data_IF_508290814693
#
_entry.id   IF_508290814693
#
_cell.length_a   1.000
_cell.length_b   1.000
_cell.length_c   1.000
_cell.angle_alpha   90.00
_cell.angle_beta   90.00
_cell.angle_gamma   90.00
#
_symmetry.space_group_name_H-M   'P 1'
#
loop_
_entity.id
_entity.type
_entity.pdbx_description
1 polymer ?
#
# COMPACT_ATOMS: atom_id res chain seq x y z
N UNK A 1 -4.33 -5.74 -21.63
CA UNK A 1 -2.79 -6.73 -21.18
C UNK A 1 -3.27 -7.18 -20.13
N UNK A 2 -2.73 -8.42 -20.01
CA UNK A 2 -2.76 -9.69 -18.78
C UNK A 2 -1.98 -9.39 -17.83
N UNK A 3 -2.11 -8.14 -17.10
CA UNK A 3 -1.35 -7.58 -15.94
C UNK A 3 -0.83 -8.51 -14.49
N UNK A 4 -1.85 -9.21 -14.56
CA UNK A 4 -2.39 -9.97 -13.03
C UNK A 4 -1.24 -10.65 -12.76
N UNK A 5 -0.62 -10.96 -11.97
CA UNK A 5 -0.06 -11.62 -10.85
C UNK A 5 -0.09 -13.14 -11.16
N UNK A 6 0.49 -14.00 -11.31
CA UNK A 6 0.12 -15.40 -12.11
C UNK A 6 -0.07 -16.31 -10.75
N UNK A 7 -1.24 -16.93 -11.00
CA UNK A 7 -1.19 -18.12 -9.94
C UNK A 7 -0.35 -18.82 -9.27
N UNK A 8 0.97 -18.79 -9.93
CA UNK A 8 2.21 -19.49 -9.34
C UNK A 8 2.89 -18.74 -8.80
N UNK A 9 2.76 -17.87 -8.86
CA UNK A 9 3.54 -16.80 -8.03
C UNK A 9 2.77 -16.74 -6.22
N UNK A 10 2.07 -16.90 -6.51
CA UNK A 10 1.10 -17.42 -5.03
C UNK A 10 1.38 -18.79 -4.53
N UNK A 11 1.23 -19.31 -5.25
CA UNK A 11 1.57 -21.00 -4.62
C UNK A 11 3.35 -20.83 -4.61
N UNK A 12 3.85 -20.01 -5.14
CA UNK A 12 5.69 -20.29 -4.84
C UNK A 12 6.09 -19.48 -3.29
N UNK A 13 4.99 -17.85 -2.73
CA UNK A 13 4.67 -17.38 -2.03
C UNK A 13 4.20 -18.32 -0.17
N UNK A 14 3.46 -19.09 -0.44
CA UNK A 14 3.18 -20.18 0.13
C UNK A 14 4.02 -21.16 0.17
N UNK A 15 4.39 -21.72 -0.56
CA UNK A 15 5.04 -22.85 -0.32
C UNK A 15 6.92 -22.37 0.51
N UNK A 16 7.09 -21.13 0.23
CA UNK A 16 8.15 -20.53 0.89
C UNK A 16 7.73 -20.25 2.50
N UNK A 17 6.55 -19.64 2.47
CA UNK A 17 5.99 -19.42 4.34
C UNK A 17 6.00 -21.30 4.90
N UNK A 18 5.52 -22.06 4.36
CA UNK A 18 5.92 -23.53 4.95
C UNK A 18 7.14 -24.03 4.96
N UNK A 19 7.87 -23.43 4.39
CA UNK A 19 9.64 -24.32 4.22
C UNK A 19 10.00 -23.59 5.64
N UNK A 20 9.69 -22.17 5.62
CA UNK A 20 10.39 -21.48 6.53
C UNK A 20 9.66 -21.94 8.33
N UNK A 21 8.46 -22.23 8.54
CA UNK A 21 7.66 -22.72 9.56
C UNK A 21 8.61 -23.68 10.12
N UNK A 22 9.48 -24.08 9.48
CA UNK A 22 10.41 -25.56 10.33
C UNK A 22 9.55 -26.27 11.17
N UNK A 23 8.34 -26.48 10.89
CA UNK A 23 7.41 -27.48 11.57
C UNK A 23 6.03 -27.06 12.03
N UNK A 24 6.57 -25.50 12.63
CA UNK A 24 5.67 -25.03 13.37
C UNK A 24 3.89 -24.48 12.34
N UNK A 25 3.07 -24.91 13.20
CA UNK A 25 1.87 -24.71 12.64
C UNK A 25 1.56 -22.71 12.59
N UNK A 26 0.74 -22.53 11.20
CA UNK A 26 0.11 -20.79 10.88
C UNK A 26 -0.87 -20.96 10.72
N UNK A 27 -1.82 -19.80 10.48
CA UNK A 27 -2.86 -19.39 10.45
C UNK A 27 -2.50 -17.97 9.42
N UNK A 28 -2.68 -17.80 8.45
CA UNK A 28 -3.58 -16.24 7.96
C UNK A 28 -4.99 -16.00 7.70
N UNK A 29 -5.21 -14.87 8.32
CA UNK A 29 -6.59 -14.56 8.02
C UNK A 29 -7.02 -13.55 6.97
N UNK A 30 -8.21 -13.75 6.39
CA UNK A 30 -8.70 -12.61 5.64
C UNK A 30 -9.22 -11.04 6.42
N UNK A 31 -9.78 -11.63 7.72
CA UNK A 31 -10.00 -10.95 8.40
C UNK A 31 -11.90 -11.12 8.34
N UNK A 32 -12.81 -10.86 9.12
CA UNK A 32 -14.28 -11.03 8.99
C UNK A 32 -14.59 -9.35 8.75
N UNK A 33 -15.29 -9.51 7.29
CA UNK A 33 -15.96 -8.31 7.17
C UNK A 33 -17.10 -8.01 7.61
N UNK A 34 -17.18 -6.80 7.89
CA UNK A 34 -18.74 -6.06 8.55
C UNK A 34 -19.00 -5.86 7.13
N UNK A 35 -20.67 -6.32 7.22
CA UNK A 35 -21.63 -6.41 5.87
C UNK A 35 -21.70 -5.36 5.39
N UNK A 36 -21.71 -5.40 3.86
CA UNK A 36 -21.63 -4.23 2.49
C UNK A 36 -21.99 -3.31 2.70
N UNK A 37 -22.86 -3.17 3.51
CA UNK A 37 -23.98 -1.88 3.62
C UNK A 37 -23.36 -0.82 4.05
N UNK A 38 -22.31 -0.66 4.92
CA UNK A 38 -21.19 0.31 5.49
C UNK A 38 -20.12 0.80 5.10
N UNK A 39 -19.59 -0.05 3.68
CA UNK A 39 -18.34 0.16 2.87
C UNK A 39 -17.67 -1.06 2.34
N UNK A 40 -16.85 -1.01 1.45
CA UNK A 40 -15.79 -1.66 1.03
C UNK A 40 -15.25 -2.54 1.97
N UNK A 41 -15.17 -4.20 1.82
CA UNK A 41 -14.16 -4.62 2.56
C UNK A 41 -13.11 -4.79 2.25
N UNK A 42 -11.80 -5.12 2.64
CA UNK A 42 -10.78 -5.15 2.34
C UNK A 42 -10.54 -6.47 3.22
N UNK A 43 -9.24 -7.26 2.40
CA UNK A 43 -8.62 -8.37 3.59
C UNK A 43 -7.40 -7.90 4.09
N UNK A 44 -6.61 -8.89 4.88
CA UNK A 44 -5.71 -8.58 5.51
C UNK A 44 -4.61 -8.60 4.24
N UNK A 45 -3.97 -7.94 3.89
CA UNK A 45 -2.76 -7.74 3.02
C UNK A 45 -1.83 -8.93 2.91
N UNK A 46 -1.77 -9.72 4.12
CA UNK A 46 -0.58 -10.65 4.02
C UNK A 46 -1.37 -12.25 3.99
N UNK A 47 -2.45 -12.10 4.06
CA UNK A 47 -3.59 -12.95 2.80
C UNK A 47 -3.71 -12.91 1.76
N UNK A 48 -4.13 -11.50 1.14
CA UNK A 48 -4.08 -10.98 -0.11
C UNK A 48 -2.98 -11.39 -0.63
N UNK A 49 -1.12 -11.35 -0.01
CA UNK A 49 -0.32 -11.31 -1.09
C UNK A 49 0.23 -12.64 -1.02
N UNK A 50 -0.88 -13.50 -0.26
CA UNK A 50 -0.45 -15.12 -0.21
C UNK A 50 -1.61 -15.78 -1.03
N UNK A 51 -2.48 -15.21 -1.29
CA UNK A 51 -4.03 -15.88 -1.97
C UNK A 51 -4.23 -15.32 -3.49
N UNK A 52 -4.10 -13.70 -3.40
CA UNK A 52 -4.88 -12.98 -4.37
C UNK A 52 -6.08 -12.81 -4.47
N UNK A 53 -6.48 -13.31 -3.25
CA UNK A 53 -8.12 -13.40 -3.40
C UNK A 53 -8.65 -12.19 -2.60
N UNK A 54 -9.66 -11.14 -2.90
CA UNK A 54 -9.77 -10.20 -1.89
C UNK A 54 -11.58 -9.88 -2.03
N UNK A 55 -12.45 -10.89 -2.79
CA UNK A 55 -13.46 -10.95 -2.43
C UNK A 55 -14.22 -12.48 -1.30
N UNK A 56 -13.08 -12.82 -0.18
CA UNK A 56 -14.02 -13.82 0.41
C UNK A 56 -13.61 -13.31 2.03
N UNK A 57 -14.38 -12.92 2.49
CA UNK A 57 -14.50 -12.57 3.73
C UNK A 57 -14.51 -13.15 4.75
N UNK A 58 -13.79 -13.83 5.91
CA UNK A 58 -13.44 -14.82 6.95
C UNK A 58 -12.85 -15.88 6.14
N UNK A 59 -12.38 -16.25 5.14
CA UNK A 59 -11.72 -17.22 4.79
C UNK A 59 -10.04 -17.09 5.44
N UNK A 60 -9.50 -18.00 5.46
CA UNK A 60 -8.02 -18.06 6.05
C UNK A 60 -6.53 -19.42 4.91
N UNK A 61 -5.63 -18.72 5.19
CA UNK A 61 -4.46 -20.31 4.72
C UNK A 61 -4.07 -20.68 5.79
N UNK A 62 -4.21 -22.26 6.27
CA UNK A 62 -4.18 -23.27 7.01
C UNK A 62 -2.19 -23.72 6.49
N UNK A 63 -1.20 -23.82 7.48
CA UNK A 63 -0.24 -23.97 7.02
C UNK A 63 0.12 -25.37 8.38
N UNK A 64 0.36 -26.21 7.74
CA UNK A 64 0.77 -27.48 8.95
C UNK A 64 1.65 -28.54 7.50
N UNK A 65 3.06 -28.28 7.94
CA UNK A 65 4.21 -28.45 7.26
C UNK A 65 4.62 -29.78 8.05
N UNK A 66 4.02 -30.20 9.24
CA UNK A 66 4.13 -31.57 9.71
C UNK A 66 3.18 -32.40 9.17
N UNK A 67 1.77 -32.08 8.51
CA UNK A 67 0.87 -32.95 7.79
C UNK A 67 1.46 -34.24 7.08
N UNK A 68 0.96 -35.43 7.00
CA UNK A 68 1.75 -36.56 6.70
C UNK A 68 1.23 -36.85 5.20
N UNK A 69 -0.37 -35.89 5.14
CA UNK A 69 -1.04 -35.76 3.81
C UNK A 69 -0.45 -34.51 3.40
N UNK A 70 0.73 -34.32 2.16
CA UNK A 70 1.04 -33.29 1.41
C UNK A 70 -0.04 -32.20 1.49
N UNK A 71 -0.76 -32.84 0.56
CA UNK A 71 -1.93 -31.73 0.07
C UNK A 71 -2.61 -30.94 0.82
N UNK A 72 -2.85 -31.97 2.37
CA UNK A 72 -3.03 -30.90 3.76
C UNK A 72 -1.96 -29.94 4.26
N UNK A 73 -0.75 -29.75 3.45
CA UNK A 73 -0.04 -28.64 4.28
C UNK A 73 -0.09 -27.21 4.31
N UNK A 74 -0.99 -27.23 3.12
CA UNK A 74 -1.42 -25.76 2.97
C UNK A 74 -2.83 -25.97 2.32
N UNK A 75 -3.68 -25.66 2.97
CA UNK A 75 -5.21 -25.26 3.13
C UNK A 75 -5.87 -24.27 3.00
N UNK A 76 -6.62 -24.28 2.07
CA UNK A 76 -7.34 -23.05 1.58
C UNK A 76 -9.05 -23.18 2.55
N UNK A 77 -9.18 -22.22 3.35
CA UNK A 77 -10.56 -22.40 4.31
C UNK A 77 -11.85 -21.20 4.05
N UNK A 78 -12.48 -21.57 3.49
CA UNK A 78 -13.61 -20.29 3.07
C UNK A 78 -14.95 -20.28 3.78
N UNK A 79 -15.82 -19.40 4.20
CA UNK A 79 -17.30 -19.54 5.00
C UNK A 79 -18.06 -20.67 4.21
N UNK A 80 -18.53 -20.99 5.17
CA UNK A 80 -19.89 -21.91 4.60
C UNK A 80 -20.64 -21.45 3.38
N UNK A 81 -21.40 -21.84 2.62
CA UNK A 81 -22.22 -21.54 2.12
C UNK A 81 -23.94 -21.11 2.70
N UNK A 82 -24.46 -20.34 2.70
CA UNK A 82 -25.87 -19.91 2.98
C UNK A 82 -26.28 -18.99 2.29
N UNK A 83 -27.27 -20.03 1.62
CA UNK A 83 -27.93 -19.15 0.91
C UNK A 83 -29.11 -18.04 1.06
N UNK A 84 -29.10 -17.92 2.92
CA UNK A 84 -29.92 -17.06 2.83
C UNK A 84 -29.30 -15.73 2.84
N UNK A 85 -27.70 -16.03 3.02
CA UNK A 85 -27.26 -14.95 3.28
C UNK A 85 -26.52 -14.51 1.69
N UNK A 86 -26.23 -15.36 1.27
CA UNK A 86 -25.58 -15.54 -0.11
C UNK A 86 -26.49 -14.39 -1.44
N UNK A 87 -27.93 -14.75 -1.29
CA UNK A 87 -28.51 -13.89 -1.60
C UNK A 87 -28.75 -12.14 -1.19
N UNK A 88 -28.60 -11.63 -0.71
CA UNK A 88 -27.71 -10.26 -0.33
C UNK A 88 -26.02 -9.84 -0.42
N UNK A 89 -25.40 -10.70 -0.28
CA UNK A 89 -23.88 -10.94 -0.65
C UNK A 89 -22.84 -11.48 -1.60
N UNK A 90 -23.55 -12.15 -2.28
CA UNK A 90 -23.12 -12.65 -3.62
C UNK A 90 -22.87 -14.18 -3.47
N UNK A 91 -23.60 -14.93 -4.25
CA UNK A 91 -22.90 -16.34 -4.21
C UNK A 91 -21.72 -16.91 -4.07
N UNK A 92 -21.69 -17.78 -3.25
CA UNK A 92 -20.25 -18.70 -3.03
C UNK A 92 -19.50 -19.69 -3.65
N UNK A 93 -18.94 -19.96 -4.43
CA UNK A 93 -18.77 -20.99 -4.84
C UNK A 93 -18.55 -22.36 -4.40
N UNK A 94 -18.83 -23.46 -4.84
CA UNK A 94 -19.00 -24.67 -4.32
C UNK A 94 -17.50 -25.49 -3.87
N UNK A 95 -17.35 -26.22 -3.34
CA UNK A 95 -15.59 -26.81 -3.02
C UNK A 95 -15.67 -27.96 -4.54
N UNK A 96 -14.72 -27.27 -5.51
CA UNK A 96 -15.10 -28.10 -6.93
C UNK A 96 -13.76 -28.28 -7.22
N UNK A 97 -13.41 -28.85 -8.49
CA UNK A 97 -12.12 -29.01 -8.77
C UNK A 97 -11.82 -27.51 -9.68
N UNK A 98 -12.61 -26.77 -10.24
CA UNK A 98 -12.66 -26.04 -10.82
C UNK A 98 -11.88 -24.58 -9.73
N UNK A 99 -12.61 -24.67 -8.69
CA UNK A 99 -12.11 -23.72 -7.54
C UNK A 99 -11.20 -23.98 -7.12
N UNK A 100 -10.50 -25.11 -7.36
CA UNK A 100 -8.61 -25.44 -6.50
C UNK A 100 -8.09 -25.14 -7.83
N UNK A 101 -8.95 -25.17 -9.07
CA UNK A 101 -7.81 -24.43 -10.09
C UNK A 101 -7.30 -23.03 -10.15
N UNK A 102 -8.72 -22.81 -10.05
CA UNK A 102 -9.07 -21.01 -9.90
C UNK A 102 -8.24 -20.45 -8.74
N UNK A 103 -7.96 -20.62 -7.79
CA UNK A 103 -7.48 -20.28 -6.56
C UNK A 103 -5.93 -21.35 -6.44
N UNK A 104 -5.55 -22.12 -6.80
CA UNK A 104 -4.17 -22.80 -6.67
C UNK A 104 -3.94 -23.71 -5.61
N UNK A 105 -5.07 -23.81 -4.88
CA UNK A 105 -4.74 -24.83 -3.63
C UNK A 105 -5.49 -26.40 -4.05
N UNK A 106 -4.32 -27.09 -3.75
CA UNK A 106 -4.79 -28.66 -3.56
C UNK A 106 -5.53 -29.03 -2.76
N UNK A 107 -5.97 -28.10 -1.99
CA UNK A 107 -7.32 -28.64 -0.76
C UNK A 107 -7.59 -27.14 -0.28
N UNK A 108 -9.39 -27.28 -0.60
CA UNK A 108 -9.95 -26.37 -0.02
C UNK A 108 -11.23 -26.97 0.69
N UNK A 109 -11.04 -26.20 1.99
CA UNK A 109 -12.40 -26.53 3.21
C UNK A 109 -13.06 -25.21 3.08
N UNK A 110 -14.05 -25.86 4.25
CA UNK A 110 -14.44 -25.01 4.75
C UNK A 110 -14.34 -24.27 6.37
N UNK A 111 -14.55 -23.49 6.57
CA UNK A 111 -14.57 -22.53 8.14
C UNK A 111 -14.48 -24.29 9.04
N UNK A 112 -15.78 -24.66 8.95
CA UNK A 112 -16.12 -25.31 10.32
C UNK A 112 -14.85 -26.68 10.54
N UNK A 113 -14.12 -27.23 9.54
CA UNK A 113 -13.11 -27.48 9.79
C UNK A 113 -11.55 -27.13 10.78
N UNK A 114 -11.53 -25.98 10.75
CA UNK A 114 -10.53 -25.63 11.57
C UNK A 114 -9.90 -25.69 12.86
N UNK A 115 -11.15 -26.55 13.77
CA UNK A 115 -10.85 -26.60 15.00
C UNK A 115 -10.45 -27.75 14.98
N UNK A 116 -10.92 -29.21 13.64
CA UNK A 116 -10.06 -29.61 13.82
C UNK A 116 -8.54 -30.35 13.29
N UNK A 117 -8.52 -29.23 12.21
CA UNK A 117 -7.14 -29.12 12.03
C UNK A 117 -6.06 -28.52 12.64
N UNK A 118 -5.87 -27.95 13.80
CA UNK A 118 -5.43 -26.98 14.70
C UNK A 118 -5.38 -28.34 15.72
N UNK A 119 -6.44 -28.77 16.35
CA UNK A 119 -6.54 -29.78 17.25
C UNK A 119 -5.83 -31.09 16.65
N UNK A 120 -5.50 -31.33 15.69
CA UNK A 120 -4.59 -32.46 14.93
C UNK A 120 -3.30 -32.08 15.11
N UNK A 121 -2.93 -30.88 14.18
CA UNK A 121 -1.63 -30.57 13.79
C UNK A 121 -0.74 -29.91 15.61
N UNK A 122 -1.34 -29.27 16.29
CA UNK A 122 -1.09 -28.82 17.47
C UNK A 122 -1.00 -30.31 18.78
N UNK A 123 -0.96 -31.01 18.50
CA UNK A 123 -0.91 -32.20 19.13
C UNK A 123 0.58 -32.78 18.64
N UNK A 124 0.78 -32.99 17.34
CA UNK A 124 1.59 -33.41 16.64
C UNK A 124 2.95 -32.37 16.49
N UNK A 125 2.64 -31.21 16.74
CA UNK A 125 4.00 -30.47 16.25
C UNK A 125 4.39 -29.79 18.02
N UNK A 126 3.39 -29.48 18.78
CA UNK A 126 3.20 -28.33 19.99
C UNK A 126 3.82 -26.93 19.62
N UNK A 127 3.86 -26.70 18.49
CA UNK A 127 4.57 -25.54 17.79
C UNK A 127 3.48 -24.38 17.06
N UNK A 128 3.13 -23.23 17.37
CA UNK A 128 2.37 -22.30 16.92
C UNK A 128 3.00 -21.08 16.47
N UNK A 129 3.06 -20.91 15.35
CA UNK A 129 3.40 -19.40 14.41
C UNK A 129 2.83 -18.16 14.45
N UNK A 130 3.12 -17.30 15.12
CA UNK A 130 2.14 -15.70 14.92
C UNK A 130 2.68 -15.61 13.60
N UNK A 131 1.75 -15.45 12.50
CA UNK A 131 2.02 -15.17 11.63
C UNK A 131 1.90 -12.90 11.00
N UNK A 132 0.59 -13.12 11.78
CA UNK A 132 0.00 -11.55 11.31
C UNK A 132 1.12 -10.66 12.41
N UNK A 133 1.48 -9.06 11.86
CA UNK A 133 2.07 -7.91 12.50
C UNK A 133 1.17 -8.28 14.16
N UNK A 134 2.47 -8.30 15.27
CA UNK A 134 2.09 -8.20 16.53
C UNK A 134 1.04 -6.37 17.15
N UNK A 135 0.31 -6.59 17.48
CA UNK A 135 -0.40 -5.52 17.62
C UNK A 135 -0.05 -5.05 19.11
N UNK A 136 -0.16 -3.17 18.82
CA UNK A 136 0.15 -2.65 19.34
C UNK A 136 -0.88 -2.83 21.44
N UNK A 137 -0.45 -2.52 22.74
CA UNK A 137 -0.89 -2.89 23.46
C UNK A 137 -2.39 -2.22 23.65
N UNK A 138 -2.60 -1.09 22.91
CA UNK A 138 -4.01 -0.27 22.56
C UNK A 138 -5.07 -0.84 21.71
N UNK A 139 -4.53 -1.89 21.15
CA UNK A 139 -5.04 -2.78 19.57
C UNK A 139 -5.64 -4.05 19.85
N UNK A 140 -7.03 -4.27 19.27
CA UNK A 140 -7.09 -6.12 19.41
C UNK A 140 -6.12 -6.81 19.21
N UNK A 141 -5.92 -8.09 19.76
CA UNK A 141 -5.31 -9.22 19.78
C UNK A 141 -5.25 -9.93 18.51
N UNK A 142 -4.29 -10.51 17.83
CA UNK A 142 -4.22 -10.39 16.57
C UNK A 142 -4.84 -11.80 16.19
N UNK A 143 -5.75 -12.14 15.28
CA UNK A 143 -6.95 -13.28 15.10
C UNK A 143 -6.28 -14.92 15.25
N UNK A 144 -4.62 -14.52 14.94
CA UNK A 144 -3.82 -15.90 15.16
C UNK A 144 -3.47 -15.88 16.31
N UNK A 145 -2.97 -15.05 17.44
CA UNK A 145 -2.74 -15.08 18.31
C UNK A 145 -4.14 -15.29 19.67
N UNK A 146 -5.05 -14.86 19.22
CA UNK A 146 -6.11 -15.12 19.64
C UNK A 146 -6.91 -16.46 19.89
N UNK A 147 -6.81 -17.08 18.25
CA UNK A 147 -6.78 -18.46 18.29
C UNK A 147 -5.93 -19.67 19.06
N UNK A 148 -4.51 -19.13 18.74
CA UNK A 148 -3.27 -20.34 19.38
C UNK A 148 -3.53 -20.07 21.02
N UNK A 149 -3.98 -19.01 22.13
CA UNK A 149 -4.22 -18.76 23.02
C UNK A 149 -5.35 -19.92 23.41
N UNK A 150 -6.62 -19.91 22.69
CA UNK A 150 -7.18 -21.00 22.99
C UNK A 150 -6.90 -22.58 22.66
N UNK A 151 -5.83 -22.48 21.64
CA UNK A 151 -5.21 -23.94 21.37
C UNK A 151 -4.57 -24.61 22.48
N UNK A 152 -3.41 -23.45 23.12
CA UNK A 152 -3.11 -23.67 24.16
C UNK A 152 -3.42 -24.18 25.59
N UNK A 153 -4.30 -23.20 25.77
CA UNK A 153 -4.86 -23.89 27.30
C UNK A 153 -5.85 -25.01 27.30
N UNK A 154 -5.78 -25.70 25.82
CA UNK A 154 -6.48 -27.24 26.00
C UNK A 154 -5.39 -28.16 25.45
N UNK A 155 -4.51 -27.76 24.79
CA UNK A 155 -3.35 -29.17 24.34
C UNK A 155 -1.99 -29.00 25.36
N UNK A 156 -1.51 -29.04 26.32
CA UNK A 156 -0.88 -29.08 27.32
C UNK A 156 0.94 -29.20 26.48
N UNK A 157 2.11 -28.00 27.02
CA UNK A 157 3.01 -28.23 26.04
C UNK A 157 3.19 -27.76 24.98
N UNK A 158 2.20 -26.87 24.12
CA UNK A 158 2.15 -26.04 23.12
C UNK A 158 2.90 -24.81 23.13
N UNK A 159 4.00 -24.30 22.51
CA UNK A 159 4.57 -22.86 22.52
C UNK A 159 3.50 -22.19 21.27
N UNK A 160 3.67 -20.61 21.40
CA UNK A 160 3.64 -19.41 20.49
C UNK A 160 5.06 -18.95 20.28
N UNK A 161 5.07 -18.95 19.07
CA UNK A 161 6.05 -18.15 18.34
C UNK A 161 6.00 -17.24 17.89
N UNK A 162 6.70 -15.94 17.70
CA UNK A 162 6.50 -14.84 16.76
C UNK A 162 7.40 -15.15 15.94
N UNK A 163 6.61 -15.39 14.50
CA UNK A 163 7.14 -15.47 13.33
C UNK A 163 6.25 -14.41 12.07
N UNK A 164 5.58 -13.15 13.08
CA UNK A 164 5.25 -11.96 11.98
C UNK A 164 5.73 -11.23 11.09
N UNK A 165 7.42 -11.51 11.09
CA UNK A 165 8.20 -10.99 10.44
C UNK A 165 8.42 -12.00 9.12
N UNK A 166 7.59 -13.40 8.59
CA UNK A 166 7.95 -13.57 7.74
C UNK A 166 7.09 -13.13 6.45
N UNK A 167 6.35 -12.99 6.60
CA UNK A 167 5.49 -12.26 5.32
C UNK A 167 5.47 -10.56 4.93
N UNK A 168 5.57 -9.99 5.99
CA UNK A 168 6.50 -8.65 5.50
C UNK A 168 7.51 -8.39 5.13
N UNK A 169 8.67 -9.47 6.08
CA UNK A 169 10.10 -9.47 4.72
C UNK A 169 9.98 -9.64 3.30
N UNK A 170 9.20 -10.81 3.02
CA UNK A 170 9.10 -10.96 1.90
C UNK A 170 7.80 -10.07 0.87
N UNK A 171 7.17 -9.12 1.47
CA UNK A 171 6.48 -7.79 0.58
C UNK A 171 7.36 -7.27 0.75
N UNK A 172 8.46 -6.84 1.22
CA UNK A 172 10.04 -5.69 1.31
C UNK A 172 9.98 -5.80 0.00
N UNK A 173 10.42 -6.76 -0.55
CA UNK A 173 11.22 -7.25 -1.84
C UNK A 173 9.97 -7.41 -3.32
N UNK A 174 9.96 -6.73 -3.85
CA UNK A 174 8.75 -6.93 -4.76
C UNK A 174 9.16 -7.79 -6.18
N UNK A 175 8.64 -8.67 -6.97
CA UNK A 175 8.77 -8.91 -7.94
C UNK A 175 8.46 -8.27 -9.34
N UNK A 176 9.29 -8.59 -10.48
CA UNK A 176 8.65 -7.95 -11.37
C UNK A 176 6.82 -7.42 -11.95
N UNK A 177 6.20 -9.00 -11.55
CA UNK A 177 4.69 -8.77 -11.48
C UNK A 177 4.36 -7.43 -10.71
N UNK A 178 4.85 -7.35 -9.21
CA UNK A 178 4.28 -6.71 -8.55
C UNK A 178 4.99 -5.56 -8.83
N UNK A 179 6.25 -5.19 -9.06
CA UNK A 179 6.72 -3.57 -9.64
C UNK A 179 5.61 -3.43 -10.97
N UNK A 180 5.14 -4.37 -12.15
CA UNK A 180 4.40 -3.90 -13.11
C UNK A 180 2.83 -3.70 -12.80
N UNK A 181 2.48 -3.90 -11.36
CA UNK A 181 0.74 -3.54 -10.72
C UNK A 181 1.46 -2.56 -10.33
N UNK A 182 2.66 -1.54 -9.73
CA UNK A 182 2.85 -0.35 -9.17
C UNK A 182 2.83 0.36 -10.53
N UNK A 183 3.26 0.22 -11.18
CA UNK A 183 3.25 1.22 -12.53
C UNK A 183 1.79 1.52 -13.13
N UNK A 184 1.25 0.42 -13.13
CA UNK A 184 0.21 0.56 -13.73
C UNK A 184 -1.03 1.55 -12.44
N UNK A 185 -0.63 1.46 -11.57
CA UNK A 185 -1.46 2.33 -10.76
C UNK A 185 -0.58 3.92 -10.80
N UNK A 186 0.35 3.57 -10.57
CA UNK A 186 1.17 5.15 -11.25
C UNK A 186 0.74 5.60 -12.01
N UNK A 187 0.34 4.86 -13.56
CA UNK A 187 0.11 5.53 -14.36
C UNK A 187 -1.60 5.62 -14.49
N UNK A 188 -2.59 5.10 -13.98
CA UNK A 188 -3.56 5.68 -13.36
C UNK A 188 -3.65 6.99 -12.39
N UNK A 189 -2.63 7.43 -12.03
CA UNK A 189 -2.60 8.67 -11.06
C UNK A 189 -1.97 9.55 -11.82
N UNK A 190 -1.46 8.96 -12.88
CA UNK A 190 -0.93 10.32 -13.84
C UNK A 190 -1.78 10.91 -14.73
N UNK A 191 -2.74 10.23 -14.92
CA UNK A 191 -4.09 10.68 -15.71
C UNK A 191 -4.96 11.48 -14.74
N UNK A 192 -4.92 10.93 -13.76
CA UNK A 192 -5.88 11.33 -12.65
C UNK A 192 -4.88 13.13 -12.19
N UNK A 193 -3.86 13.45 -12.38
CA UNK A 193 -3.06 14.65 -12.00
C UNK A 193 -3.70 15.58 -13.25
N UNK A 194 -3.46 14.93 -15.20
CA UNK A 194 -3.90 15.29 -15.46
C UNK A 194 -5.36 15.98 -15.71
N UNK A 195 -5.90 15.05 -15.01
CA UNK A 195 -7.47 15.27 -15.36
C UNK A 195 -7.78 16.76 -14.39
N UNK A 196 -6.82 17.10 -13.32
CA UNK A 196 -7.03 17.83 -12.54
C UNK A 196 -6.23 19.24 -13.24
N UNK A 197 -5.08 18.74 -13.86
CA UNK A 197 -4.36 19.99 -14.35
C UNK A 197 -5.35 20.44 -15.84
N UNK A 198 -6.34 20.19 -16.28
CA UNK A 198 -7.40 20.17 -16.95
C UNK A 198 -8.64 21.40 -16.07
N UNK A 199 -8.68 21.16 -15.31
CA UNK A 199 -9.79 21.69 -14.43
C UNK A 199 -9.26 22.95 -13.77
N UNK A 200 -8.17 23.16 -13.43
CA UNK A 200 -7.21 24.59 -13.28
C UNK A 200 -7.74 25.81 -13.67
N UNK A 201 -8.41 26.85 -13.20
CA UNK A 201 -8.66 28.04 -13.38
C UNK A 201 -9.22 28.92 -12.28
N UNK A 202 -10.11 30.12 -12.48
CA UNK A 202 -10.30 30.78 -11.60
C UNK A 202 -12.29 30.19 -11.27
N UNK A 203 -12.20 30.47 -9.83
CA UNK A 203 -13.02 29.61 -9.39
C UNK A 203 -13.21 27.98 -9.25
N UNK A 204 -12.42 27.15 -8.88
CA UNK A 204 -12.27 25.92 -8.63
C UNK A 204 -12.02 25.60 -7.53
N UNK A 205 -13.00 24.76 -6.91
CA UNK A 205 -12.86 23.97 -5.80
C UNK A 205 -12.06 22.96 -5.50
N UNK A 206 -11.82 22.47 -3.92
CA UNK A 206 -10.68 21.51 -3.92
C UNK A 206 -11.55 20.14 -3.77
N UNK A 207 -12.42 20.35 -3.93
CA UNK A 207 -13.58 19.42 -4.72
C UNK A 207 -13.98 18.78 -5.80
N UNK A 208 -13.82 20.00 -6.69
CA UNK A 208 -13.90 20.11 -8.27
C UNK A 208 -12.60 19.07 -8.70
N UNK A 209 -11.46 19.67 -8.11
CA UNK A 209 -10.15 18.86 -8.66
C UNK A 209 -10.24 17.51 -7.90
N UNK A 210 -10.55 17.03 -6.96
CA UNK A 210 -10.93 15.60 -6.23
C UNK A 210 -11.95 15.00 -7.34
N UNK A 211 -13.01 15.35 -7.96
CA UNK A 211 -13.62 15.18 -8.56
C UNK A 211 -13.11 14.55 -10.09
N UNK A 212 -12.38 15.42 -10.14
CA UNK A 212 -11.46 15.32 -11.76
C UNK A 212 -10.68 14.00 -11.34
N UNK A 213 -9.72 13.92 -10.25
CA UNK A 213 -8.45 13.10 -9.87
C UNK A 213 -9.10 11.80 -9.82
N UNK A 214 -10.13 11.51 -8.90
CA UNK A 214 -10.84 9.77 -8.67
C UNK A 214 -11.77 9.80 -9.99
N UNK A 215 -12.13 10.67 -10.92
CA UNK A 215 -12.82 10.33 -12.22
C UNK A 215 -11.78 9.86 -12.80
N UNK A 216 -10.59 10.74 -13.05
CA UNK A 216 -8.95 9.93 -14.32
C UNK A 216 -8.89 8.51 -13.24
N UNK A 217 -9.05 8.24 -12.15
CA UNK A 217 -8.33 7.06 -12.08
C UNK A 217 -9.24 5.77 -12.06
N UNK A 218 -10.88 6.13 -11.89
CA UNK A 218 -11.76 5.44 -12.36
C UNK A 218 -11.41 4.87 -14.13
N UNK A 219 -11.52 6.15 -14.74
CA UNK A 219 -10.93 5.82 -15.80
C UNK A 219 -9.96 4.76 -16.99
N UNK A 220 -9.15 5.17 -15.75
CA UNK A 220 -7.70 4.28 -16.20
C UNK A 220 -7.57 2.47 -15.16
N UNK A 221 -9.28 2.08 -14.91
CA UNK A 221 -9.57 1.06 -14.25
C UNK A 221 -9.29 0.85 -12.49
N UNK A 222 -8.96 2.05 -11.91
CA UNK A 222 -8.81 1.93 -10.52
C UNK A 222 -9.86 1.99 -10.15
N UNK A 223 -10.29 0.78 -9.17
CA UNK A 223 -11.75 0.90 -8.31
C UNK A 223 -11.97 1.22 -6.90
N UNK A 224 -10.81 1.92 -6.43
CA UNK A 224 -10.58 2.72 -5.26
C UNK A 224 -8.89 3.61 -5.26
N UNK A 225 -8.82 4.80 -4.74
CA UNK A 225 -7.77 5.40 -4.43
C UNK A 225 -7.34 4.73 -3.42
N UNK A 226 -5.93 4.40 -3.56
CA UNK A 226 -4.99 4.03 -2.23
C UNK A 226 -5.10 4.49 -1.32
N UNK A 227 -4.88 5.50 -1.15
CA UNK A 227 -4.95 6.21 0.60
C UNK A 227 -6.96 7.98 0.19
N UNK A 228 -7.14 8.48 0.96
CA UNK A 228 -8.23 9.47 1.00
C UNK A 228 -7.10 10.80 0.05
N UNK A 229 -7.45 11.15 -1.28
CA UNK A 229 -6.27 12.29 -1.86
C UNK A 229 -6.70 13.80 -0.89
N UNK A 230 -5.70 14.08 -1.13
CA UNK A 230 -5.12 15.35 -0.43
C UNK A 230 -5.41 16.63 -1.27
N UNK A 231 -5.53 17.59 -1.03
CA UNK A 231 -5.87 18.60 -2.52
C UNK A 231 -6.10 19.73 -1.41
N UNK A 232 -5.01 20.17 -0.97
CA UNK A 232 -4.57 21.67 0.14
C UNK A 232 -4.64 22.24 -0.76
N UNK A 233 -5.57 23.51 -1.11
CA UNK A 233 -4.71 24.83 -1.70
C UNK A 233 -4.47 25.93 -0.42
N UNK A 234 -3.64 26.70 -0.55
CA UNK A 234 -3.37 27.97 -0.09
C UNK A 234 -2.54 27.30 2.00
N UNK A 235 -3.25 27.69 2.56
CA UNK A 235 -3.25 27.73 4.24
C UNK A 235 -3.42 25.94 4.18
N UNK A 236 -4.06 25.36 3.62
CA UNK A 236 -5.01 23.90 4.05
C UNK A 236 -3.16 23.21 3.20
N UNK A 237 -3.05 23.30 2.10
CA UNK A 237 -1.56 22.73 1.62
C UNK A 237 -0.40 22.51 2.84
N UNK A 238 -0.18 22.77 3.93
CA UNK A 238 0.34 23.13 4.87
C UNK A 238 0.17 22.04 6.07
N UNK A 239 -1.32 21.32 5.93
CA UNK A 239 -2.05 20.55 6.83
C UNK A 239 -1.71 19.09 6.25
N UNK A 240 -0.67 18.27 6.59
CA UNK A 240 0.29 17.47 5.78
C UNK A 240 -1.02 16.28 5.47
N UNK A 241 -1.63 15.80 6.14
CA UNK A 241 -3.01 14.84 5.82
C UNK A 241 -4.67 15.73 5.86
N UNK A 242 -4.27 16.56 4.95
CA UNK A 242 -5.62 17.47 4.73
C UNK A 242 -6.44 16.61 4.40
N UNK A 243 -8.19 16.74 4.88
CA UNK A 243 -9.18 15.35 4.20
C UNK A 243 -10.44 16.00 3.67
N UNK A 244 -10.71 17.78 3.99
CA UNK A 244 -11.41 18.04 3.82
C UNK A 244 -11.81 18.03 2.49
N UNK A 245 -10.99 18.61 1.66
CA UNK A 245 -11.15 19.15 0.51
C UNK A 245 -12.75 20.06 0.03
N UNK A 246 -12.57 20.71 0.38
CA UNK A 246 -13.60 21.58 0.56
C UNK A 246 -13.61 22.71 0.22
N UNK A 247 -12.81 23.96 0.38
CA UNK A 247 -12.34 25.02 -0.04
C UNK A 247 -12.76 25.65 -1.43
N UNK A 248 -12.23 27.07 -1.81
CA UNK A 248 -11.98 27.59 -2.39
C UNK A 248 -10.93 27.35 -3.12
N UNK A 249 -10.25 26.87 -4.32
CA UNK A 249 -8.78 27.78 -4.25
C UNK A 249 -8.30 28.95 -5.48
N UNK A 250 -7.85 30.01 -4.42
CA UNK A 250 -7.62 31.15 -4.61
C UNK A 250 -6.52 31.35 -5.84
N UNK A 251 -6.64 32.11 -6.86
CA UNK A 251 -5.96 32.26 -8.42
C UNK A 251 -4.08 32.29 -8.01
N UNK A 252 -4.18 32.90 -6.64
CA UNK A 252 -2.92 33.12 -6.23
C UNK A 252 -1.86 31.64 -5.66
N UNK A 253 -2.26 30.76 -4.65
CA UNK A 253 -2.19 29.90 -4.10
C UNK A 253 -1.58 28.96 -5.22
N UNK A 254 -0.57 28.34 -4.50
CA UNK A 254 -0.17 26.42 -4.92
C UNK A 254 -1.47 25.29 -4.07
N UNK A 255 -1.27 24.54 -4.60
CA UNK A 255 -2.42 23.79 -3.95
C UNK A 255 -1.06 21.99 -3.69
N UNK A 256 -1.39 21.33 -2.46
CA UNK A 256 -0.69 20.13 -3.00
C UNK A 256 -1.99 19.14 -2.98
N UNK A 257 -1.01 18.74 -3.95
CA UNK A 257 -2.24 17.47 -4.60
C UNK A 257 -1.32 16.12 -4.35
N UNK A 258 -1.88 15.65 -3.52
CA UNK A 258 -1.14 14.03 -2.87
C UNK A 258 -2.14 12.82 -3.13
N UNK A 259 -1.57 11.95 -3.78
CA UNK A 259 -3.34 10.88 -4.14
C UNK A 259 -1.89 9.83 -4.90
N UNK A 260 -2.91 8.36 -4.92
CA UNK A 260 -2.45 7.71 -5.24
C UNK A 260 -3.96 6.53 -5.88
N UNK A 261 -3.48 6.18 -7.24
CA UNK A 261 -4.91 5.07 -7.52
C UNK A 261 -4.04 3.80 -6.86
N UNK A 262 -5.14 2.51 -6.90
CA UNK A 262 -5.17 1.46 -6.59
C UNK A 262 -5.16 0.49 -8.09
N UNK A 263 -4.40 -0.12 -8.42
CA UNK A 263 -4.48 -1.51 -9.16
C UNK A 263 -4.11 -2.54 -9.07
N UNK A 264 -4.97 -3.79 -8.74
CA UNK A 264 -4.51 -4.95 -8.78
C UNK A 264 -3.95 -4.78 -7.53
N UNK A 265 -4.75 -4.32 -6.58
CA UNK A 265 -4.29 -4.14 -5.11
C UNK A 265 -3.25 -3.74 -4.64
N UNK A 266 -2.26 -2.99 -5.55
CA UNK A 266 -1.12 -2.52 -5.36
C UNK A 266 -1.51 -0.96 -5.43
N UNK A 267 -1.09 -0.37 -4.93
CA UNK A 267 -0.88 1.44 -4.51
C UNK A 267 0.14 2.31 -5.28
N UNK A 268 -0.05 3.16 -5.73
CA UNK A 268 1.13 4.42 -6.17
C UNK A 268 0.64 5.56 -4.67
N UNK A 269 1.96 6.45 -4.91
CA UNK A 269 1.88 7.31 -4.22
C UNK A 269 2.91 8.42 -4.74
N UNK A 270 1.91 9.36 -5.04
CA UNK A 270 2.64 10.65 -5.44
C UNK A 270 2.17 12.25 -5.61
N UNK A 271 2.88 12.61 -4.79
CA UNK A 271 2.71 14.49 -4.72
C UNK A 271 3.07 14.85 -5.82
N UNK A 272 2.53 16.31 -6.13
CA UNK A 272 2.67 17.49 -7.18
C UNK A 272 2.17 18.72 -6.36
N UNK A 273 2.99 19.51 -6.17
CA UNK A 273 2.51 20.88 -5.95
C UNK A 273 2.29 22.09 -7.41
N UNK A 274 0.84 22.07 -7.32
CA UNK A 274 0.62 22.88 -8.54
C UNK A 274 0.12 24.29 -8.34
N UNK A 275 0.17 25.08 -9.00
CA UNK A 275 0.11 26.77 -8.89
C UNK A 275 -1.10 26.84 -9.77
N UNK A 276 -2.70 27.23 -8.66
CA UNK A 276 -3.94 27.25 -9.08
C UNK A 276 -4.15 28.60 -10.58
N UNK A 277 -3.32 29.02 -10.53
CA UNK A 277 -3.43 29.88 -11.49
C UNK A 277 -2.52 29.21 -13.02
N UNK A 278 -2.11 28.07 -13.05
CA UNK A 278 -1.24 27.61 -13.67
C UNK A 278 0.28 28.11 -13.71
N UNK A 279 0.67 29.00 -13.13
CA UNK A 279 2.09 29.41 -13.24
C UNK A 279 2.09 29.95 -11.81
N UNK A 280 3.36 29.68 -11.25
CA UNK A 280 4.04 29.66 -10.44
C UNK A 280 4.32 31.51 -10.29
N UNK A 281 4.45 32.42 -8.79
CA UNK A 281 5.28 33.28 -8.45
C UNK A 281 6.88 33.19 -8.67
N UNK A 282 7.39 34.19 -8.26
CA UNK A 282 8.71 33.98 -7.93
C UNK A 282 9.05 32.89 -6.92
N UNK A 283 8.51 33.77 -5.53
CA UNK A 283 8.45 33.05 -4.65
C UNK A 283 8.51 31.69 -4.31
N UNK A 284 7.15 31.39 -5.07
CA UNK A 284 6.52 29.75 -5.06
C UNK A 284 8.01 28.79 -5.85
N UNK A 285 8.16 29.08 -7.14
CA UNK A 285 9.21 29.14 -7.46
C UNK A 285 10.48 28.32 -7.26
N UNK A 286 11.14 29.57 -6.15
CA UNK A 286 12.10 29.87 -5.35
C UNK A 286 12.32 28.16 -4.45
N UNK A 287 10.95 28.11 -3.36
CA UNK A 287 10.21 27.13 -2.36
C UNK A 287 10.04 26.17 -3.28
N UNK A 288 10.02 25.78 -4.25
CA UNK A 288 9.69 24.46 -4.97
C UNK A 288 10.98 23.82 -5.63
N UNK A 289 12.05 25.08 -6.05
CA UNK A 289 13.05 24.41 -6.66
C UNK A 289 14.13 24.22 -5.53
N UNK A 290 13.68 24.42 -4.07
CA UNK A 290 14.28 23.84 -3.10
C UNK A 290 14.08 22.86 -2.55
N UNK A 291 12.63 22.43 -2.25
CA UNK A 291 11.99 20.99 -2.59
C UNK A 291 12.50 19.77 -3.59
N UNK A 292 12.52 20.62 -4.87
CA UNK A 292 12.74 19.47 -5.98
C UNK A 292 14.18 19.19 -5.58
N UNK A 293 15.22 20.14 -5.21
CA UNK A 293 16.91 19.72 -5.11
C UNK A 293 16.97 18.70 -3.97
N UNK A 294 16.53 18.88 -2.87
CA UNK A 294 16.16 18.26 -1.72
C UNK A 294 15.66 16.45 -2.05
N UNK A 295 14.67 16.41 -2.99
CA UNK A 295 14.29 15.38 -4.00
C UNK A 295 15.09 14.70 -4.62
N UNK A 296 15.82 15.44 -5.57
CA UNK A 296 17.02 14.90 -5.96
C UNK A 296 18.47 14.22 -5.47
N UNK A 297 18.10 15.04 -4.17
CA UNK A 297 19.19 14.75 -3.09
C UNK A 297 18.70 13.28 -2.63
N UNK A 298 17.96 13.36 -2.16
CA UNK A 298 17.51 11.78 -1.43
C UNK A 298 17.38 10.81 -2.47
N UNK A 299 17.39 10.84 -3.73
CA UNK A 299 16.62 9.60 -4.51
C UNK A 299 18.30 9.77 -5.23
N UNK A 300 19.13 10.48 -5.00
CA UNK A 300 20.74 10.12 -5.49
C UNK A 300 20.99 9.55 -4.35
N UNK A 301 20.93 9.07 -3.20
CA UNK A 301 21.47 8.49 -2.29
C UNK A 301 20.77 7.16 -2.03
N UNK A 302 19.71 7.02 -2.84
CA UNK A 302 19.24 5.34 -2.73
C UNK A 302 20.07 4.57 -3.32
N UNK A 303 20.32 3.44 -2.44
CA UNK A 303 21.32 1.99 -3.14
C UNK A 303 21.49 1.32 -2.41
N UNK A 304 21.45 0.12 -2.86
CA UNK A 304 21.36 -1.10 -1.81
C UNK A 304 22.36 -0.99 -1.10
N UNK A 305 21.67 -0.99 0.68
CA UNK A 305 22.64 -1.46 2.28
C UNK A 305 22.63 0.66 2.47
N UNK A 306 22.30 1.34 1.85
CA UNK A 306 21.78 2.85 2.32
C UNK A 306 20.12 2.92 3.25
N UNK A 307 19.90 3.37 4.45
CA UNK A 307 18.79 2.93 5.34
C UNK A 307 18.57 4.53 5.07
N UNK A 308 16.67 4.68 5.42
CA UNK A 308 15.67 5.60 5.32
C UNK A 308 16.34 6.99 5.92
N UNK A 309 17.10 6.94 7.28
CA UNK A 309 17.35 7.81 7.81
C UNK A 309 18.66 8.15 7.49
N UNK A 310 19.44 8.27 6.35
CA UNK A 310 20.62 8.11 5.62
C UNK A 310 19.88 8.89 4.26
N UNK A 311 18.67 8.92 4.12
CA UNK A 311 18.17 9.15 2.42
C UNK A 311 17.93 10.37 3.30
N UNK A 312 16.83 10.76 4.38
CA UNK A 312 16.39 11.86 5.06
C UNK A 312 17.68 12.86 5.25
N UNK A 313 18.46 12.00 5.76
CA UNK A 313 19.50 13.13 6.07
C UNK A 313 20.08 14.21 4.62
N UNK A 314 19.91 13.40 3.74
CA UNK A 314 20.52 13.91 2.81
C UNK A 314 19.36 15.15 1.66
N UNK A 315 18.28 15.03 2.23
CA UNK A 315 17.01 15.87 1.95
C UNK A 315 17.20 17.19 2.99
N UNK A 316 17.22 16.65 4.24
CA UNK A 316 17.38 17.38 5.33
C UNK A 316 18.30 18.75 5.16
N UNK A 317 19.60 17.80 4.86
CA UNK A 317 20.65 19.02 4.32
C UNK A 317 20.33 20.27 3.77
N UNK A 318 19.66 20.03 2.46
CA UNK A 318 19.39 20.28 1.17
C UNK A 318 18.38 21.96 2.01
N UNK A 319 17.29 21.23 2.50
CA UNK A 319 16.55 22.19 3.04
C UNK A 319 16.81 23.16 4.30
N UNK A 320 17.89 22.91 5.10
CA UNK A 320 18.29 22.89 5.81
C UNK A 320 19.35 23.78 5.91
N UNK A 321 20.61 23.84 4.97
CA UNK A 321 21.41 24.88 4.11
C UNK A 321 20.38 26.10 3.30
N UNK A 322 19.60 26.10 3.15
CA UNK A 322 18.36 26.82 2.54
C UNK A 322 17.86 27.45 3.33
N UNK A 323 17.72 27.52 5.06
CA UNK A 323 17.12 28.27 5.76
C UNK A 323 15.45 27.62 5.99
N UNK A 324 14.81 26.50 6.11
CA UNK A 324 14.23 26.20 6.04
C UNK A 324 13.76 25.23 6.67
N UNK A 325 14.74 24.35 7.77
CA UNK A 325 15.22 23.04 8.62
C UNK A 325 13.81 23.13 9.65
N UNK A 326 13.42 23.82 10.14
CA UNK A 326 12.47 23.89 11.39
C UNK A 326 10.81 24.01 10.38
N UNK A 327 10.70 24.24 8.77
CA UNK A 327 9.93 23.98 7.91
C UNK A 327 9.46 22.47 7.52
N UNK A 328 10.08 21.40 7.88
CA UNK A 328 9.75 20.13 7.36
C UNK A 328 9.72 18.94 8.48
N UNK A 329 8.76 18.85 8.99
CA UNK A 329 8.20 18.34 10.02
C UNK A 329 8.19 16.88 10.04
N UNK A 330 8.04 16.28 9.10
CA UNK A 330 7.55 14.67 8.26
C UNK A 330 9.11 13.89 8.08
N UNK A 331 8.90 12.22 8.15
CA UNK A 331 10.23 12.14 7.58
C UNK A 331 10.35 12.15 5.85
N UNK A 332 11.28 11.29 5.09
CA UNK A 332 11.46 11.78 3.60
C UNK A 332 10.48 10.52 2.86
N UNK A 333 9.86 9.74 3.49
CA UNK A 333 8.92 8.42 2.96
C UNK A 333 9.13 7.19 3.54
N UNK A 334 8.35 6.48 3.09
CA UNK A 334 7.94 5.29 3.26
C UNK A 334 8.32 3.83 2.30
N UNK A 335 7.76 2.53 3.03
CA UNK A 335 8.12 1.30 1.83
C UNK A 335 6.54 1.80 1.32
N UNK A 336 6.56 0.93 -0.28
CA UNK A 336 4.81 1.15 -0.12
C UNK A 336 4.90 -0.63 -1.23
N UNK A 337 3.77 -0.72 -1.52
CA UNK A 337 3.46 -2.15 -2.21
C UNK A 337 1.74 -2.33 -2.36
N UNK A 338 1.16 -3.38 -1.91
CA UNK A 338 0.09 -3.15 -1.29
C UNK A 338 -0.85 -2.36 -0.29
N UNK A 339 -0.23 -1.93 0.37
CA UNK A 339 -0.55 -0.51 1.10
C UNK A 339 0.41 0.68 0.77
N UNK A 340 -0.21 1.65 0.89
CA UNK A 340 0.26 2.67 0.50
C UNK A 340 1.56 3.09 1.95
N UNK A 341 0.86 2.48 2.87
CA UNK A 341 2.04 2.43 4.18
C UNK A 341 2.67 1.28 3.99
N UNK A 342 3.12 0.29 3.29
CA UNK A 342 3.59 -1.18 3.41
C UNK A 342 4.24 -1.28 4.64
N UNK A 343 4.67 -2.67 5.22
CA UNK A 343 5.43 -2.54 6.24
C UNK A 343 6.89 -2.10 5.87
N UNK A 344 7.19 -1.08 7.46
CA UNK A 344 8.64 -0.79 7.23
C UNK A 344 9.84 -0.33 8.10
N UNK A 345 10.26 -1.81 8.26
CA UNK A 345 11.37 -1.74 9.03
C UNK A 345 12.32 -1.15 9.22
N UNK A 346 13.02 -1.29 10.22
CA UNK A 346 14.65 0.02 10.05
C UNK A 346 15.53 -0.95 9.68
N UNK A 347 15.32 -1.18 8.59
CA UNK A 347 16.58 -2.02 7.48
C UNK A 347 17.33 -1.05 6.81
N UNK A 348 18.45 -1.79 6.14
CA UNK A 348 19.54 -0.63 5.12
C UNK A 348 18.28 -1.77 3.60
N UNK A 349 18.40 -0.42 2.60
CA UNK A 349 17.65 -1.15 1.40
C UNK A 349 18.20 -2.12 0.82
N UNK A 350 17.37 -2.57 0.00
CA UNK A 350 17.46 -3.81 -0.45
C UNK A 350 17.27 -3.33 -1.92
N UNK A 351 17.62 -4.40 -3.16
CA UNK A 351 16.92 -4.68 -4.49
C UNK A 351 15.92 -4.95 -4.60
N UNK A 352 14.76 -4.40 -5.32
CA UNK A 352 13.43 -5.04 -5.20
C UNK A 352 12.33 -4.37 -4.05
N UNK A 353 13.24 -3.40 -3.26
CA UNK A 353 12.33 -2.37 -2.35
C UNK A 353 11.24 -1.72 -3.38
N UNK A 354 10.66 -0.98 -2.88
CA UNK A 354 9.90 -0.05 -3.66
C UNK A 354 9.48 1.24 -1.94
N UNK A 355 9.79 2.71 -2.48
CA UNK A 355 10.13 3.27 -1.41
C UNK A 355 9.68 4.79 -2.31
N UNK A 356 8.75 5.64 -1.48
CA UNK A 356 8.27 6.65 -1.66
C UNK A 356 9.45 8.23 -1.21
N UNK A 357 9.61 8.82 -1.59
CA UNK A 357 10.43 9.86 -1.87
C UNK A 357 9.81 11.32 -1.66
N UNK A 358 9.20 12.51 -0.56
CA UNK A 358 8.62 13.13 -0.29
C UNK A 358 8.88 14.52 0.01
N UNK A 359 10.25 15.27 0.60
CA UNK A 359 10.23 16.10 0.99
C UNK A 359 9.35 17.42 0.54
N UNK A 360 9.40 18.04 2.04
CA UNK A 360 7.96 19.41 2.22
C UNK A 360 8.96 20.11 2.64
N UNK A 361 8.43 21.38 2.75
CA UNK A 361 8.32 23.03 3.18
C UNK A 361 6.99 23.12 3.38
N UNK A 362 6.97 23.74 4.30
CA UNK A 362 5.18 24.34 4.95
C UNK A 362 5.31 25.14 5.81
N UNK A 363 5.15 26.56 4.89
CA UNK A 363 4.88 27.87 5.60
C UNK A 363 3.61 27.95 5.90
N UNK A 364 2.98 27.97 7.45
CA UNK A 364 1.86 28.74 7.87
C UNK A 364 1.34 29.71 7.75
N UNK A 365 2.20 30.45 7.90
CA UNK A 365 2.24 32.34 8.11
C UNK A 365 2.22 32.63 6.42
N UNK A 366 2.52 31.92 5.72
CA UNK A 366 2.89 32.61 4.40
C UNK A 366 1.37 31.84 3.44
N UNK A 367 0.56 30.73 3.62
CA UNK A 367 -0.28 29.84 3.12
C UNK A 367 0.80 29.22 2.16
N UNK A 368 1.86 28.52 2.57
CA UNK A 368 2.48 27.78 1.21
C UNK A 368 2.71 26.70 1.80
N UNK A 369 1.93 25.38 1.11
CA UNK A 369 2.86 24.15 1.49
C UNK A 369 3.50 23.68 -0.04
N UNK A 370 4.18 23.04 -0.02
CA UNK A 370 5.27 22.16 -1.38
C UNK A 370 5.39 21.03 -0.85
N UNK A 371 4.82 20.58 -1.73
CA UNK A 371 5.43 18.48 -1.40
C UNK A 371 6.06 18.01 -2.98
N UNK A 372 6.93 17.04 -3.18
CA UNK A 372 6.98 16.49 -4.18
C UNK A 372 7.62 15.15 -4.49
N UNK A 373 6.80 14.33 -3.98
CA UNK A 373 6.97 12.85 -4.16
C UNK A 373 7.36 11.69 -5.68
N UNK A 374 8.14 10.75 -5.58
CA UNK A 374 7.93 10.04 -6.42
C UNK A 374 8.00 8.27 -5.93
N UNK A 375 7.54 7.69 -6.38
CA UNK A 375 7.79 5.97 -6.31
C UNK A 375 9.04 5.76 -7.00
N UNK A 376 9.93 5.22 -5.81
CA UNK A 376 11.78 4.51 -6.48
C UNK A 376 11.52 3.61 -5.76
N UNK A 377 12.05 2.51 -7.17
CA UNK A 377 12.73 1.34 -6.94
C UNK A 377 13.77 0.84 -7.01
N UNK A 378 14.24 0.43 -5.69
CA UNK A 378 15.82 -0.21 -5.46
C UNK A 378 16.68 -0.84 -6.30
N UNK A 379 17.47 -0.28 -7.25
CA UNK A 379 17.84 -1.38 -8.22
C UNK A 379 19.41 -2.55 -7.74
N UNK A 380 20.04 -2.83 -8.50
CA UNK A 380 21.05 -3.48 -8.02
C UNK A 380 22.24 -2.65 -7.58
N UNK A 381 22.26 -1.32 -8.47
CA UNK A 381 23.28 -0.18 -8.34
C UNK A 381 22.78 1.08 -7.61
N UNK A 382 21.68 1.14 -7.81
CA UNK A 382 21.02 2.91 -7.62
C UNK A 382 19.72 2.42 -7.08
N UNK A 383 18.93 3.88 -7.59
CA UNK A 383 17.54 3.14 -7.96
C UNK A 383 16.92 3.75 -9.47
N UNK A 384 15.48 3.81 -9.45
CA UNK A 384 14.70 3.83 -10.43
C UNK A 384 13.69 4.76 -10.03
N UNK A 385 13.30 5.68 -10.92
CA UNK A 385 12.54 6.74 -10.06
C UNK A 385 11.02 5.60 -11.03
N UNK A 386 10.35 4.97 -10.74
CA UNK A 386 8.43 4.79 -11.50
C UNK A 386 7.52 5.44 -12.38
N UNK A 387 7.74 6.71 -11.33
CA UNK A 387 6.56 7.99 -11.65
C UNK A 387 7.51 9.29 -12.30
N UNK A 388 8.72 9.02 -13.17
CA UNK A 388 9.54 9.43 -14.23
C UNK A 388 8.44 10.78 -15.03
N UNK A 389 7.80 10.09 -15.63
CA UNK A 389 6.58 10.67 -16.69
C UNK A 389 5.94 11.45 -16.23
N UNK A 390 5.93 12.12 -14.93
CA UNK A 390 4.66 12.56 -14.56
C UNK A 390 5.69 14.09 -14.47
N UNK A 391 5.29 15.12 -15.01
CA UNK A 391 6.09 16.71 -14.94
C UNK A 391 6.02 16.55 -13.52
N UNK A 392 7.47 17.70 -13.06
CA UNK A 392 7.56 18.06 -11.85
C UNK A 392 8.82 18.98 -11.15
N UNK A 393 9.26 19.71 -12.63
CA UNK A 393 9.98 20.71 -12.25
C UNK A 393 9.30 22.23 -12.86
N UNK A 394 9.72 23.04 -12.64
CA UNK A 394 8.29 24.15 -12.45
C UNK A 394 8.00 24.98 -13.86
N UNK A 395 9.16 24.74 -15.04
CA UNK A 395 8.62 24.14 -16.43
C UNK A 395 8.11 23.36 -16.90
N UNK A 396 8.28 22.39 -16.65
CA UNK A 396 7.26 21.05 -16.63
C UNK A 396 6.03 21.30 -16.31
N UNK A 397 5.14 21.31 -15.20
CA UNK A 397 4.19 21.57 -14.49
C UNK A 397 3.66 22.84 -15.02
N UNK A 398 4.00 23.96 -15.54
CA UNK A 398 3.56 24.88 -16.30
C UNK A 398 3.24 24.56 -17.66
N UNK A 399 4.02 23.95 -18.25
CA UNK A 399 4.07 23.33 -19.34
C UNK A 399 2.98 22.51 -19.74
N UNK A 400 2.51 21.56 -19.03
CA UNK A 400 1.74 20.30 -18.58
C UNK A 400 0.00 20.81 -18.74
N UNK A 401 0.06 22.01 -17.54
CA UNK A 401 -0.96 22.68 -17.34
C UNK A 401 -1.61 23.39 -18.54
N UNK A 402 -0.56 24.18 -19.28
CA UNK A 402 -0.91 24.51 -20.47
C UNK A 402 -1.63 23.71 -21.79
N UNK A 403 -1.20 22.79 -21.27
CA UNK A 403 -1.02 21.64 -22.40
C UNK A 403 -2.61 20.89 -22.28
N UNK A 404 -2.74 20.61 -21.21
CA UNK A 404 -3.94 19.94 -20.56
C UNK A 404 -5.28 21.08 -20.42
N UNK A 405 -5.22 22.25 -20.98
CA UNK A 405 -6.22 23.62 -20.65
C UNK A 405 -6.69 23.23 -22.56
N UNK A 406 -5.57 22.78 -23.36
CA UNK A 406 -6.06 22.70 -25.10
C UNK A 406 -7.06 21.73 -25.24
#
# INVERSE_FOLDING_TARGET
>A
MDTAIKLSEYQARRKKILSKLKGAVGVVFAGDGAPPLLGEWLPDMNFKYLTGIDDEPGAMVFFDPSNPDARKRIVLLLKPVNPEIDVWDGYRDLVSEKLRNETGFETVMRTYALPRFMTEAAQRTKRLACLHPLAACSQPVTPDLELFRKVTARIPGCSIEDQSQLITSMRLIKSAAEVKQIKQAILATAHGIECVMSKLGDDVSERDLHNALVGGFASMGSIRNAFNPIIGSGHNGTVLHYKANNCMASKGDVFVLDSGAEIGGYASDITRTLPVSGKFTKEQAALYNIVLKAQKAAIKAIKPGTTMAQIDEASRKVIRDAGYGDFYPHSIGHHMGLETHDPSPMVPLKEGMVVTIEPGIYLPDENIGIRIEDDILVTKTGSRNLSSMIPKTVEEVEAAIRAAKK
#
